data_IF_430150628216
#
_entry.id   IF_430150628216
#
_cell.length_a   1.000
_cell.length_b   1.000
_cell.length_c   1.000
_cell.angle_alpha   90.00
_cell.angle_beta   90.00
_cell.angle_gamma   90.00
#
_symmetry.space_group_name_H-M   'P 1'
#
loop_
_entity.id
_entity.type
_entity.pdbx_description
1 polymer ?
#
# COMPACT_ATOMS: atom_id res chain seq x y z
N UNK A 1 48.44 9.24 -16.31
CA UNK A 1 48.01 9.29 -14.98
C UNK A 1 46.05 8.34 -15.52
N UNK A 2 46.21 7.74 -15.76
CA UNK A 2 44.68 6.70 -16.07
C UNK A 2 44.25 6.36 -14.71
N UNK A 3 45.06 6.22 -13.69
CA UNK A 3 44.50 5.10 -12.39
C UNK A 3 43.17 6.03 -11.90
N UNK A 4 43.17 7.33 -11.65
CA UNK A 4 42.11 8.38 -11.18
C UNK A 4 40.81 8.04 -12.02
N UNK A 5 40.92 7.84 -13.17
CA UNK A 5 39.92 7.97 -14.18
C UNK A 5 38.94 6.45 -13.89
N UNK A 6 39.85 5.61 -13.84
CA UNK A 6 39.18 3.84 -13.62
C UNK A 6 38.46 3.97 -12.12
N UNK A 7 39.19 4.54 -10.53
CA UNK A 7 38.81 4.58 -9.94
C UNK A 7 37.06 5.69 -10.30
N UNK A 8 36.93 6.59 -10.57
CA UNK A 8 35.66 7.44 -10.39
C UNK A 8 34.74 6.44 -11.23
N UNK A 9 35.00 5.78 -12.34
CA UNK A 9 34.21 4.92 -13.35
C UNK A 9 33.87 3.65 -12.04
N UNK A 10 34.37 3.04 -11.33
CA UNK A 10 34.12 2.24 -10.75
C UNK A 10 33.27 2.62 -9.25
N UNK A 11 33.71 4.10 -8.36
CA UNK A 11 32.85 4.31 -7.78
C UNK A 11 31.54 4.79 -8.52
N UNK A 12 31.40 5.17 -9.68
CA UNK A 12 29.94 5.72 -10.27
C UNK A 12 29.04 4.49 -10.25
N UNK A 13 29.89 3.24 -10.58
CA UNK A 13 29.38 1.90 -11.13
C UNK A 13 28.12 1.05 -9.44
N UNK A 14 29.06 1.43 -8.28
CA UNK A 14 28.47 1.21 -7.18
C UNK A 14 27.41 2.06 -6.39
N UNK A 15 27.43 3.20 -7.43
CA UNK A 15 26.10 4.11 -6.38
C UNK A 15 24.84 3.68 -7.41
N UNK A 16 25.16 2.89 -8.83
CA UNK A 16 23.84 2.48 -9.34
C UNK A 16 23.27 1.00 -9.10
N UNK A 17 24.02 0.35 -8.17
CA UNK A 17 23.51 -0.79 -7.46
C UNK A 17 22.50 -1.32 -6.20
N UNK A 18 22.49 0.07 -5.68
CA UNK A 18 21.55 0.37 -4.74
C UNK A 18 20.02 0.14 -4.66
N UNK A 19 19.25 0.01 -5.64
CA UNK A 19 17.79 0.19 -6.33
C UNK A 19 17.00 -0.56 -6.13
N UNK A 20 18.07 -2.30 -5.99
CA UNK A 20 16.71 -3.71 -6.35
C UNK A 20 16.27 -4.51 -5.27
N UNK A 21 16.97 -4.26 -3.80
CA UNK A 21 17.29 -5.20 -2.94
C UNK A 21 15.68 -4.64 -1.95
N UNK A 22 14.44 -4.88 -2.22
CA UNK A 22 13.39 -4.99 -1.45
C UNK A 22 12.87 -6.30 -0.71
N UNK A 23 12.90 -6.81 -0.37
CA UNK A 23 12.45 -7.80 0.00
C UNK A 23 10.84 -8.06 -0.46
N UNK A 24 10.52 -8.99 -0.57
CA UNK A 24 9.03 -9.21 -1.12
C UNK A 24 8.23 -9.34 0.64
N UNK A 25 6.86 -8.70 0.30
CA UNK A 25 6.21 -8.72 1.53
C UNK A 25 5.72 -10.26 1.81
N UNK A 26 5.66 -10.11 3.33
CA UNK A 26 4.74 -11.63 3.56
C UNK A 26 3.57 -11.92 2.75
N UNK A 27 2.76 -12.83 2.39
CA UNK A 27 1.88 -12.83 2.19
C UNK A 27 0.63 -12.23 2.93
N UNK A 28 -0.12 -12.01 2.72
CA UNK A 28 -1.49 -11.11 3.35
C UNK A 28 -2.41 -12.21 4.16
N UNK A 29 -2.50 -12.42 5.73
CA UNK A 29 -2.86 -13.58 5.92
C UNK A 29 -4.57 -13.44 5.45
N UNK A 30 -5.54 -14.93 5.73
CA UNK A 30 -6.64 -15.07 4.96
C UNK A 30 -7.51 -14.53 6.56
N UNK A 31 -8.83 -14.24 6.08
CA UNK A 31 -9.52 -13.86 7.45
C UNK A 31 -9.91 -14.91 8.40
N UNK A 32 -9.57 -16.67 7.90
CA UNK A 32 -9.21 -17.91 8.34
C UNK A 32 -8.58 -17.84 8.93
N UNK A 33 -7.24 -17.41 8.98
CA UNK A 33 -5.82 -17.42 9.43
C UNK A 33 -5.79 -16.52 10.47
N UNK A 34 -6.72 -15.43 10.11
CA UNK A 34 -6.67 -14.35 11.69
C UNK A 34 -7.60 -14.99 12.63
N UNK A 35 -8.60 -15.66 12.28
CA UNK A 35 -9.39 -16.55 13.44
C UNK A 35 -8.22 -17.34 13.84
N UNK A 36 -7.90 -17.86 13.00
CA UNK A 36 -6.83 -19.21 13.84
C UNK A 36 -5.36 -18.75 14.53
N UNK A 37 -5.49 -17.77 14.37
CA UNK A 37 -4.23 -16.92 14.89
C UNK A 37 -4.65 -16.11 16.08
N UNK A 38 -6.05 -16.12 16.77
CA UNK A 38 -6.60 -15.44 17.47
C UNK A 38 -6.85 -16.78 18.57
N UNK A 39 -7.29 -17.75 18.19
CA UNK A 39 -7.43 -18.94 18.54
C UNK A 39 -6.35 -19.69 19.24
N UNK A 40 -5.16 -19.28 18.36
CA UNK A 40 -3.99 -19.78 18.97
C UNK A 40 -3.29 -18.77 20.21
N UNK A 41 -4.14 -17.78 20.52
CA UNK A 41 -3.60 -16.89 21.59
C UNK A 41 -2.75 -16.10 20.81
N UNK A 42 -2.63 -15.47 19.93
CA UNK A 42 -1.62 -14.66 19.52
C UNK A 42 -2.53 -13.25 19.97
N UNK A 43 -1.63 -12.02 20.76
CA UNK A 43 -2.19 -10.98 20.89
C UNK A 43 -2.96 -10.21 20.14
N UNK A 44 -3.60 -9.18 20.08
CA UNK A 44 -3.93 -8.36 19.07
C UNK A 44 -3.18 -7.66 18.17
N UNK A 45 -1.79 -7.08 18.93
CA UNK A 45 -0.88 -6.29 18.14
C UNK A 45 -0.19 -7.48 17.30
N UNK A 46 0.21 -8.30 17.51
CA UNK A 46 1.10 -8.97 16.50
C UNK A 46 0.16 -9.95 15.40
N UNK A 47 -1.22 -9.73 15.65
CA UNK A 47 -2.22 -10.08 14.43
C UNK A 47 -2.08 -8.55 13.42
N UNK A 48 -1.84 -7.28 14.37
CA UNK A 48 -2.27 -6.47 13.30
C UNK A 48 -0.84 -6.08 12.82
N UNK A 49 0.01 -6.46 13.66
CA UNK A 49 1.69 -6.05 12.88
C UNK A 49 1.78 -7.22 11.59
N UNK A 50 1.25 -8.38 11.51
CA UNK A 50 0.86 -9.45 10.91
C UNK A 50 0.10 -8.43 9.37
N UNK A 51 -0.48 -7.92 9.66
CA UNK A 51 -1.35 -7.63 8.61
C UNK A 51 -0.72 -6.35 7.90
N UNK A 52 -0.31 -5.64 8.86
CA UNK A 52 0.76 -4.36 8.34
C UNK A 52 1.77 -4.98 7.13
N UNK A 53 2.32 -5.80 7.93
CA UNK A 53 3.69 -6.88 7.46
C UNK A 53 2.88 -6.65 5.59
N UNK A 54 2.32 -7.43 5.94
CA UNK A 54 1.68 -7.97 4.26
C UNK A 54 1.31 -7.18 3.66
N UNK A 55 0.53 -6.12 4.56
CA UNK A 55 -0.43 -4.89 3.83
C UNK A 55 -1.72 -5.34 2.93
N UNK A 56 -2.33 -6.33 3.83
CA UNK A 56 -3.44 -6.92 3.34
C UNK A 56 -4.49 -5.48 4.01
N UNK A 57 -5.32 -5.79 2.75
CA UNK A 57 -6.41 -4.73 2.93
C UNK A 57 -7.72 -6.02 2.74
N UNK A 58 -8.78 -6.10 3.89
CA UNK A 58 -9.54 -6.47 3.72
C UNK A 58 -11.26 -5.81 3.96
N UNK A 59 -12.04 -6.33 2.37
CA UNK A 59 -13.02 -5.63 2.23
C UNK A 59 -14.53 -5.84 2.85
N UNK A 60 -14.61 -6.18 4.02
CA UNK A 60 -15.56 -7.11 4.48
C UNK A 60 -17.12 -6.25 4.66
N UNK A 61 -18.13 -7.16 4.72
CA UNK A 61 -19.07 -6.62 4.88
C UNK A 61 -19.35 -6.34 6.69
N UNK A 62 -20.29 -5.46 7.15
CA UNK A 62 -20.81 -5.96 8.70
C UNK A 62 -20.91 -7.17 8.94
N UNK A 63 -21.53 -7.76 8.32
CA UNK A 63 -22.21 -9.16 8.97
C UNK A 63 -20.91 -10.20 8.97
N UNK A 64 -20.04 -9.67 8.10
CA UNK A 64 -18.69 -10.77 8.05
C UNK A 64 -17.92 -10.65 9.25
N UNK A 65 -17.45 -9.28 9.78
CA UNK A 65 -17.31 -8.29 10.63
C UNK A 65 -17.97 -9.18 12.35
N UNK A 66 -18.92 -8.99 12.26
CA UNK A 66 -19.48 -9.69 13.30
C UNK A 66 -18.92 -11.29 13.40
N UNK A 67 -18.98 -12.01 12.02
CA UNK A 67 -18.30 -13.32 12.73
C UNK A 67 -17.30 -13.81 12.98
N UNK A 68 -16.42 -12.27 12.33
CA UNK A 68 -14.80 -12.20 13.12
C UNK A 68 -15.10 -12.18 14.56
N UNK A 69 -15.83 -11.41 15.03
CA UNK A 69 -15.86 -11.35 16.41
C UNK A 69 -16.23 -12.08 17.46
N UNK A 70 -17.57 -12.98 16.35
CA UNK A 70 -17.80 -14.37 17.61
C UNK A 70 -17.09 -15.11 17.15
N UNK A 71 -16.33 -15.42 15.92
CA UNK A 71 -15.06 -16.62 16.02
C UNK A 71 -14.26 -16.08 16.81
N UNK A 72 -13.72 -15.09 17.75
CA UNK A 72 -12.65 -14.63 18.86
C UNK A 72 -11.86 -13.71 18.22
N UNK A 73 -12.19 -13.34 17.47
CA UNK A 73 -10.75 -12.24 16.68
C UNK A 73 -11.25 -10.90 17.41
N UNK A 74 -10.46 -10.21 18.23
CA UNK A 74 -10.32 -8.94 19.13
C UNK A 74 -11.12 -7.85 18.16
N UNK A 75 -11.87 -6.92 19.08
CA UNK A 75 -12.37 -5.93 18.67
C UNK A 75 -11.13 -5.16 18.00
N UNK A 76 -9.97 -4.77 18.59
CA UNK A 76 -9.10 -4.05 18.00
C UNK A 76 -8.01 -4.38 16.81
N UNK A 77 -8.37 -5.75 16.67
CA UNK A 77 -7.79 -6.21 15.10
C UNK A 77 -9.01 -5.92 14.10
N UNK A 78 -10.21 -6.02 14.34
CA UNK A 78 -11.16 -5.45 13.63
C UNK A 78 -11.36 -3.95 13.34
N UNK A 79 -11.23 -3.08 14.30
CA UNK A 79 -10.95 -2.09 14.03
C UNK A 79 -10.04 -1.67 13.06
N UNK A 80 -8.64 -1.77 13.14
CA UNK A 80 -7.54 -1.44 12.45
C UNK A 80 -7.80 -2.02 11.26
N UNK A 81 -8.05 -3.47 10.43
CA UNK A 81 -8.69 -3.42 9.15
C UNK A 81 -9.78 -2.68 8.66
N UNK A 82 -10.66 -2.39 9.62
CA UNK A 82 -11.49 -1.22 9.07
C UNK A 82 -10.56 0.14 8.30
N UNK A 83 -9.94 0.37 9.78
CA UNK A 83 -9.44 1.79 9.71
C UNK A 83 -8.40 1.85 8.38
N UNK A 84 -7.47 0.52 8.06
CA UNK A 84 -6.59 0.47 7.27
C UNK A 84 -7.54 0.22 5.38
N UNK A 85 -8.53 -0.34 5.82
CA UNK A 85 -8.78 -0.09 4.26
C UNK A 85 -9.49 1.21 4.54
N UNK A 86 -10.11 1.82 5.15
CA UNK A 86 -10.45 3.64 4.66
C UNK A 86 -9.79 4.61 4.50
N UNK A 87 -8.23 4.18 5.08
CA UNK A 87 -7.05 5.56 5.17
C UNK A 87 -6.27 4.93 3.37
N UNK A 88 -6.26 3.49 2.73
CA UNK A 88 -6.40 3.11 1.48
C UNK A 88 -7.50 3.68 0.60
N UNK A 89 -8.37 3.58 1.00
CA UNK A 89 -9.48 4.24 0.06
C UNK A 89 -9.48 5.77 -0.08
N UNK A 90 -9.38 6.48 1.13
CA UNK A 90 -9.03 8.14 1.19
C UNK A 90 -7.64 8.51 0.30
N UNK A 91 -7.03 7.38 1.05
CA UNK A 91 -5.40 7.66 -0.49
C UNK A 91 -5.48 7.64 -1.99
N UNK A 92 -6.43 6.33 -2.02
CA UNK A 92 -6.64 6.81 -3.49
C UNK A 92 -7.65 7.44 -4.19
N UNK A 93 -8.74 8.18 -3.06
CA UNK A 93 -9.51 9.30 -3.48
C UNK A 93 -9.05 10.54 -3.90
N UNK A 94 -7.86 10.77 -3.01
CA UNK A 94 -6.92 11.83 -3.23
C UNK A 94 -5.95 11.83 -4.24
N UNK A 95 -5.47 10.62 -4.67
CA UNK A 95 -4.43 10.42 -6.37
C UNK A 95 -5.17 10.89 -7.01
N UNK A 96 -6.52 10.43 -7.33
CA UNK A 96 -7.56 10.33 -8.26
C UNK A 96 -8.43 11.74 -8.57
N UNK A 97 -8.28 12.83 -7.38
CA UNK A 97 -8.84 14.13 -7.53
C UNK A 97 -6.92 14.71 -7.94
N UNK A 98 -6.07 14.70 -7.01
CA UNK A 98 -4.72 15.38 -7.95
C UNK A 98 -4.51 14.70 -9.37
N UNK A 99 -4.87 13.78 -9.90
CA UNK A 99 -4.80 13.35 -10.92
C UNK A 99 -5.94 14.05 -11.94
N UNK A 100 -7.23 13.98 -11.42
CA UNK A 100 -7.96 15.43 -12.07
C UNK A 100 -7.28 16.56 -12.36
N UNK A 101 -7.15 16.70 -11.15
CA UNK A 101 -6.33 18.57 -11.13
C UNK A 101 -4.96 18.11 -11.94
N UNK A 102 -4.23 17.73 -12.49
CA UNK A 102 -3.40 17.31 -13.54
C UNK A 102 -3.75 17.26 -14.72
N UNK A 103 -4.76 16.73 -15.10
CA UNK A 103 -5.55 16.30 -16.49
C UNK A 103 -6.09 17.34 -16.86
N UNK A 104 -7.18 18.17 -15.71
CA UNK A 104 -8.36 19.04 -16.24
C UNK A 104 -8.07 20.47 -15.60
N UNK A 105 -6.80 20.45 -14.64
CA UNK A 105 -6.89 21.82 -14.10
C UNK A 105 -7.72 22.22 -12.87
N UNK A 106 -7.15 22.80 -11.95
CA UNK A 106 -8.48 23.55 -11.15
C UNK A 106 -9.67 24.17 -11.30
N UNK A 107 -10.95 23.93 -10.74
CA UNK A 107 -11.84 25.18 -11.22
C UNK A 107 -11.56 26.14 -10.94
N UNK A 108 -11.28 27.23 -12.18
CA UNK A 108 -11.19 28.48 -12.73
C UNK A 108 -9.88 28.78 -12.79
N UNK A 109 -9.50 27.53 -13.36
CA UNK A 109 -7.33 27.74 -13.92
C UNK A 109 -7.50 26.58 -14.84
N UNK A 110 -6.98 26.99 -16.02
CA UNK A 110 -6.88 26.53 -17.09
C UNK A 110 -6.06 25.32 -16.88
N UNK A 111 -5.87 24.07 -16.99
CA UNK A 111 -5.06 22.86 -17.06
C UNK A 111 -3.99 23.18 -17.66
N UNK A 112 -2.72 22.85 -17.42
CA UNK A 112 -1.23 22.92 -18.02
C UNK A 112 -1.27 22.54 -19.42
N UNK A 113 -0.56 22.96 -20.00
CA UNK A 113 -0.87 22.53 -22.04
C UNK A 113 0.04 21.75 -22.49
N UNK A 114 0.58 21.21 -21.76
CA UNK A 114 1.44 19.94 -22.38
C UNK A 114 0.76 18.34 -21.91
N UNK A 115 -0.34 18.41 -21.77
CA UNK A 115 -1.14 16.92 -21.51
C UNK A 115 -2.18 16.19 -22.67
N UNK A 116 -2.18 16.69 -24.03
CA UNK A 116 -3.16 16.53 -25.18
C UNK A 116 -2.68 15.36 -26.18
N UNK A 117 -1.27 14.90 -26.00
CA UNK A 117 -0.73 13.46 -26.79
C UNK A 117 -1.35 12.44 -26.31
N UNK A 118 -2.45 11.99 -26.29
CA UNK A 118 -3.09 10.32 -26.38
C UNK A 118 -3.93 10.26 -25.33
N UNK A 119 -5.26 10.42 -26.43
CA UNK A 119 -6.25 9.38 -26.15
C UNK A 119 -7.23 9.39 -27.62
N UNK A 120 -7.12 8.25 -28.23
CA UNK A 120 -7.71 7.86 -29.35
C UNK A 120 -9.10 7.61 -28.86
N UNK A 121 -10.34 8.08 -28.87
CA UNK A 121 -11.41 7.39 -28.51
C UNK A 121 -12.12 6.13 -29.40
N UNK A 122 -11.76 5.33 -29.26
CA UNK A 122 -12.70 3.53 -29.58
C UNK A 122 -13.71 3.42 -28.81
#
# INVERSE_FOLDING_TARGET
MPMTRWILVALLAVTLGGCATSPPRPPAPTTDEIVQMSKDGLTPAEIIQRIDESGGLYALKASELANLREQGVSDEVIDHMQLTLLEATRAREAMRERERMWMFGYPGYPGYPWGYWRRPFY
#
